data_IF_755667680267
#
_entry.id   IF_755667680267
#
_cell.length_a   1.000
_cell.length_b   1.000
_cell.length_c   1.000
_cell.angle_alpha   90.00
_cell.angle_beta   90.00
_cell.angle_gamma   90.00
#
_symmetry.space_group_name_H-M   'P 1'
#
loop_
_entity.id
_entity.type
_entity.pdbx_description
1 polymer ?
#
# COMPACT_ATOMS: atom_id res chain seq x y z
N UNK A 1 -25.35 -24.20 -19.50
CA UNK A 1 -26.10 -23.37 -19.68
C UNK A 1 -27.52 -23.59 -17.88
N UNK A 2 -27.54 -22.43 -17.37
CA UNK A 2 -28.46 -21.70 -16.01
C UNK A 2 -28.68 -20.33 -16.13
N UNK A 3 -30.56 -20.58 -16.34
CA UNK A 3 -31.24 -19.55 -16.17
C UNK A 3 -30.53 -18.26 -15.40
N UNK A 4 -30.38 -17.19 -15.99
CA UNK A 4 -30.48 -16.18 -15.45
C UNK A 4 -32.00 -15.65 -14.30
N UNK A 5 -32.27 -15.63 -13.15
CA UNK A 5 -33.67 -15.16 -12.45
C UNK A 5 -33.61 -13.65 -12.96
N UNK A 6 -34.71 -13.17 -13.72
CA UNK A 6 -34.77 -11.63 -13.26
C UNK A 6 -35.10 -11.20 -11.96
N UNK A 7 -34.06 -9.99 -12.07
CA UNK A 7 -34.22 -8.92 -10.80
C UNK A 7 -35.46 -8.07 -11.11
N UNK A 8 -36.63 -8.26 -9.92
CA UNK A 8 -37.46 -7.24 -9.96
C UNK A 8 -36.99 -5.50 -9.19
N UNK A 9 -36.91 -4.98 -10.64
CA UNK A 9 -36.17 -3.81 -9.59
C UNK A 9 -37.53 -2.96 -8.86
N UNK A 10 -37.20 -2.93 -7.33
CA UNK A 10 -38.02 -2.16 -6.57
C UNK A 10 -37.81 -0.80 -6.80
N UNK A 11 -39.25 -0.03 -7.21
CA UNK A 11 -39.55 1.23 -7.30
C UNK A 11 -39.62 2.07 -6.18
N UNK A 12 -38.10 2.46 -6.30
CA UNK A 12 -37.94 3.65 -4.59
C UNK A 12 -38.62 4.62 -4.71
N UNK A 13 -40.08 4.82 -3.95
CA UNK A 13 -40.95 6.29 -4.53
C UNK A 13 -40.09 6.92 -3.02
N UNK A 14 -39.19 6.92 -2.13
CA UNK A 14 -39.13 8.03 -1.32
C UNK A 14 -37.74 9.05 -1.70
N UNK A 15 -37.94 9.98 -2.49
CA UNK A 15 -36.63 11.20 -2.30
C UNK A 15 -37.03 11.82 -1.20
N UNK A 16 -36.33 11.35 -0.19
CA UNK A 16 -36.52 12.88 0.81
C UNK A 16 -35.48 14.05 0.45
N UNK A 17 -36.25 14.70 -0.12
CA UNK A 17 -35.14 16.40 -0.42
C UNK A 17 -34.23 16.53 0.64
N UNK A 18 -33.35 16.45 0.65
CA UNK A 18 -32.41 17.12 1.17
C UNK A 18 -32.13 17.87 2.46
N UNK A 19 -33.10 19.50 1.99
CA UNK A 19 -32.83 20.51 2.64
C UNK A 19 -33.63 20.51 4.36
N UNK A 20 -34.50 19.83 4.08
CA UNK A 20 -35.48 19.27 5.23
C UNK A 20 -34.51 19.40 6.58
N UNK A 21 -33.36 18.18 6.65
CA UNK A 21 -32.90 17.65 7.64
C UNK A 21 -31.97 18.54 7.69
N UNK A 22 -31.00 19.55 7.14
CA UNK A 22 -30.32 20.24 7.23
C UNK A 22 -30.53 21.24 8.14
N UNK A 23 -31.28 22.03 7.97
CA UNK A 23 -31.82 22.99 8.97
C UNK A 23 -32.31 22.75 10.36
N UNK A 24 -32.79 21.18 10.47
CA UNK A 24 -32.85 21.00 11.92
C UNK A 24 -31.81 20.40 12.57
N UNK A 25 -30.72 19.65 11.95
CA UNK A 25 -29.12 19.63 12.56
C UNK A 25 -28.75 20.80 12.50
N UNK A 26 -28.53 22.01 12.04
CA UNK A 26 -27.97 23.15 11.87
C UNK A 26 -28.70 23.90 13.45
N UNK A 27 -29.51 23.99 13.63
CA UNK A 27 -29.77 24.30 15.17
C UNK A 27 -29.68 24.11 16.08
N UNK A 28 -29.46 22.68 16.09
CA UNK A 28 -28.77 22.23 16.92
C UNK A 28 -27.23 22.11 17.66
N UNK A 29 -26.54 22.11 16.01
CA UNK A 29 -24.85 22.80 16.56
C UNK A 29 -24.89 23.88 16.65
N UNK A 30 -25.49 24.92 16.35
CA UNK A 30 -25.47 26.96 16.70
C UNK A 30 -25.45 26.71 18.49
N UNK A 31 -26.40 26.00 18.80
CA UNK A 31 -26.31 26.07 20.40
C UNK A 31 -25.20 25.41 21.32
N UNK A 32 -23.98 24.86 20.76
CA UNK A 32 -22.90 24.38 21.15
C UNK A 32 -21.58 24.88 20.83
N UNK A 33 -21.63 26.01 21.80
CA UNK A 33 -19.99 26.74 21.67
C UNK A 33 -19.62 27.12 20.59
N UNK A 34 -19.34 28.97 20.87
CA UNK A 34 -18.73 29.68 19.91
C UNK A 34 -17.43 30.08 20.67
N UNK A 35 -16.56 29.71 18.99
CA UNK A 35 -15.50 30.29 19.41
C UNK A 35 -15.14 30.66 17.55
N UNK A 36 -15.41 31.82 17.40
CA UNK A 36 -16.28 32.03 15.85
C UNK A 36 -14.99 31.83 14.89
N UNK A 37 -13.53 31.57 14.82
CA UNK A 37 -12.60 31.88 14.04
C UNK A 37 -12.21 30.78 14.00
N UNK A 38 -12.70 29.67 14.94
CA UNK A 38 -12.26 28.31 14.41
C UNK A 38 -13.31 27.26 13.65
N UNK A 39 -14.18 27.59 14.03
CA UNK A 39 -15.66 27.38 13.16
C UNK A 39 -15.82 27.60 11.64
N UNK A 40 -15.02 28.76 11.17
CA UNK A 40 -15.35 29.04 9.66
C UNK A 40 -14.11 28.09 8.57
N UNK A 41 -12.89 27.97 9.52
CA UNK A 41 -11.47 26.46 9.38
C UNK A 41 -12.36 25.83 8.91
N UNK A 42 -12.90 24.99 10.42
CA UNK A 42 -13.96 23.73 10.35
C UNK A 42 -14.75 23.82 9.11
N UNK A 43 -15.35 24.49 9.12
CA UNK A 43 -16.70 24.76 8.19
C UNK A 43 -15.71 24.75 6.92
N UNK A 44 -15.30 25.17 6.35
CA UNK A 44 -14.42 25.47 5.18
C UNK A 44 -13.90 23.90 4.51
N UNK A 45 -13.34 23.33 6.04
CA UNK A 45 -12.28 21.63 5.79
C UNK A 45 -13.31 20.84 5.15
N UNK A 46 -14.88 21.23 6.32
CA UNK A 46 -16.16 19.99 6.04
C UNK A 46 -17.03 19.71 4.70
N UNK A 47 -16.82 21.48 4.23
CA UNK A 47 -17.56 21.52 3.08
C UNK A 47 -16.27 21.02 1.97
N UNK A 48 -14.95 21.05 2.12
CA UNK A 48 -14.00 20.57 1.24
C UNK A 48 -14.43 18.90 1.14
N UNK A 49 -14.55 18.25 2.09
CA UNK A 49 -14.00 17.03 1.92
C UNK A 49 -15.79 16.49 1.61
N UNK A 50 -16.72 17.55 1.86
CA UNK A 50 -17.81 16.44 1.56
C UNK A 50 -17.79 17.21 -0.15
N UNK A 51 -17.26 18.05 -0.58
CA UNK A 51 -17.35 18.00 -1.75
C UNK A 51 -16.90 17.21 -3.17
N UNK A 52 -16.05 17.00 -2.65
CA UNK A 52 -15.15 16.00 -3.18
C UNK A 52 -15.67 14.67 -3.18
N UNK A 53 -16.62 14.29 -2.31
CA UNK A 53 -17.62 13.10 -2.51
C UNK A 53 -18.68 12.78 -3.06
N UNK A 54 -19.21 14.53 -3.57
CA UNK A 54 -20.18 14.47 -4.72
C UNK A 54 -19.93 14.66 -5.73
N UNK A 55 -18.46 14.97 -6.31
CA UNK A 55 -18.33 14.53 -7.56
C UNK A 55 -17.13 13.66 -8.26
N UNK A 56 -18.25 12.50 -8.37
CA UNK A 56 -17.87 11.13 -8.83
C UNK A 56 -16.64 11.65 -10.22
N UNK A 57 -15.99 11.06 -10.34
CA UNK A 57 -15.09 11.34 -11.46
C UNK A 57 -15.62 10.06 -12.29
N UNK A 58 -15.58 11.00 -13.60
CA UNK A 58 -15.64 10.15 -14.66
C UNK A 58 -14.13 9.13 -15.03
N UNK A 59 -14.37 7.70 -14.80
CA UNK A 59 -12.77 6.78 -15.62
C UNK A 59 -12.33 7.48 -16.75
N UNK A 60 -11.35 8.37 -16.37
CA UNK A 60 -11.04 8.60 -17.61
C UNK A 60 -9.48 7.28 -18.17
N UNK A 61 -9.04 7.18 -19.65
CA UNK A 61 -8.22 6.09 -20.11
C UNK A 61 -7.36 7.30 -20.75
N UNK A 62 -6.18 6.76 -20.44
CA UNK A 62 -4.74 7.59 -21.49
C UNK A 62 -3.33 6.39 -21.74
N UNK A 63 -3.39 6.49 -23.05
CA UNK A 63 -2.38 5.65 -23.57
C UNK A 63 -1.26 6.41 -22.73
N UNK A 64 -0.03 5.59 -22.30
CA UNK A 64 1.07 5.36 -21.85
C UNK A 64 2.16 4.59 -22.40
N UNK A 65 3.09 4.80 -23.13
CA UNK A 65 4.59 3.84 -23.54
C UNK A 65 5.52 4.21 -22.24
N UNK A 66 5.48 2.91 -21.78
CA UNK A 66 6.79 2.62 -20.61
C UNK A 66 8.09 2.11 -21.28
N UNK A 67 9.20 2.20 -20.49
CA UNK A 67 10.15 1.81 -20.95
C UNK A 67 10.56 0.63 -19.50
N UNK A 68 10.58 -0.29 -19.51
CA UNK A 68 10.88 -0.88 -17.88
C UNK A 68 12.21 -1.96 -18.02
N UNK A 69 13.13 -2.11 -17.18
CA UNK A 69 14.06 -2.29 -17.17
C UNK A 69 13.44 -4.40 -16.79
N UNK A 70 13.83 -5.13 -17.67
CA UNK A 70 13.17 -6.53 -17.92
C UNK A 70 14.39 -7.70 -16.29
N UNK A 71 13.61 -7.63 -15.75
CA UNK A 71 14.23 -8.54 -13.87
C UNK A 71 14.31 -10.06 -14.08
N UNK A 72 15.56 -10.77 -13.90
CA UNK A 72 15.57 -12.38 -13.73
C UNK A 72 14.87 -12.55 -12.87
N UNK A 73 13.77 -13.24 -13.44
CA UNK A 73 12.65 -13.95 -13.01
C UNK A 73 13.26 -15.53 -12.57
N UNK A 74 14.29 -15.85 -13.08
CA UNK A 74 15.12 -17.08 -12.33
C UNK A 74 15.66 -16.93 -11.41
N UNK A 75 16.49 -15.80 -11.01
CA UNK A 75 17.28 -15.55 -9.46
C UNK A 75 15.99 -15.53 -8.14
N UNK A 76 14.68 -14.56 -8.46
CA UNK A 76 13.96 -14.00 -7.93
C UNK A 76 13.42 -15.40 -7.51
N UNK A 77 12.74 -16.71 -8.61
CA UNK A 77 12.19 -17.61 -7.92
C UNK A 77 12.91 -18.39 -6.87
N UNK A 78 14.13 -18.51 -7.50
CA UNK A 78 15.41 -19.43 -6.87
C UNK A 78 15.09 -18.74 -4.98
N UNK A 79 15.32 -17.50 -4.64
CA UNK A 79 15.72 -17.09 -3.39
C UNK A 79 14.03 -16.96 -3.01
N UNK A 80 13.09 -16.67 -3.64
CA UNK A 80 11.87 -17.05 -2.74
C UNK A 80 11.47 -18.68 -2.19
N UNK A 81 12.31 -19.68 -3.36
CA UNK A 81 11.54 -21.17 -2.67
C UNK A 81 12.81 -21.22 -1.57
N UNK A 82 14.30 -20.79 -1.64
CA UNK A 82 15.46 -20.66 -0.74
C UNK A 82 14.49 -20.34 0.86
N UNK A 83 14.51 -19.36 0.55
CA UNK A 83 13.31 -18.42 2.22
C UNK A 83 12.05 -18.72 2.55
N UNK A 84 11.61 -20.29 2.12
CA UNK A 84 10.26 -20.64 1.63
C UNK A 84 9.24 -19.81 1.84
N UNK A 85 9.58 -18.89 0.94
CA UNK A 85 8.46 -17.60 0.77
C UNK A 85 8.09 -16.52 1.63
N UNK A 86 9.15 -16.31 2.47
CA UNK A 86 9.40 -15.75 4.13
C UNK A 86 10.00 -14.61 4.17
N UNK A 87 9.39 -13.77 4.72
CA UNK A 87 10.71 -11.87 4.99
C UNK A 87 11.66 -12.62 5.53
N UNK A 88 12.70 -12.68 4.98
CA UNK A 88 14.44 -12.24 5.48
C UNK A 88 14.42 -11.56 6.42
N UNK A 89 13.43 -10.43 6.97
CA UNK A 89 13.73 -9.86 8.25
C UNK A 89 12.80 -10.24 9.53
N UNK A 90 11.59 -10.44 9.23
CA UNK A 90 10.67 -10.83 10.00
C UNK A 90 10.11 -12.35 10.39
N UNK A 91 10.28 -12.66 9.27
CA UNK A 91 9.58 -14.26 8.87
C UNK A 91 8.24 -14.07 8.35
N UNK A 92 7.38 -13.28 8.51
CA UNK A 92 6.29 -13.19 7.98
C UNK A 92 5.68 -13.33 6.70
N UNK A 93 4.84 -13.98 6.32
CA UNK A 93 3.97 -14.10 5.37
C UNK A 93 2.70 -14.59 4.97
N UNK A 94 1.85 -14.96 4.32
CA UNK A 94 0.29 -15.41 4.61
C UNK A 94 0.18 -16.14 3.14
N UNK A 95 -1.12 -16.95 3.05
CA UNK A 95 -1.11 -17.70 2.00
C UNK A 95 -2.19 -17.07 1.23
N UNK A 96 -1.84 -17.25 0.10
CA UNK A 96 -2.71 -17.00 -0.95
C UNK A 96 -3.98 -18.23 -1.57
N UNK A 97 -4.97 -17.45 -1.83
CA UNK A 97 -6.13 -18.35 -2.77
C UNK A 97 -5.75 -19.25 -3.60
N UNK A 98 -4.59 -19.15 -4.66
CA UNK A 98 -3.86 -20.43 -4.90
C UNK A 98 -3.30 -21.24 -4.24
N UNK A 99 -3.06 -21.35 -3.37
CA UNK A 99 -2.29 -21.73 -2.51
C UNK A 99 -1.11 -21.78 -1.87
N UNK A 100 -0.39 -20.47 -2.69
CA UNK A 100 1.19 -20.54 -2.11
C UNK A 100 1.15 -19.10 -1.68
N UNK A 101 2.34 -18.89 -0.78
CA UNK A 101 2.89 -18.47 0.24
C UNK A 101 3.20 -16.62 -0.73
N UNK A 102 2.71 -15.78 -0.05
CA UNK A 102 3.17 -14.39 -0.37
C UNK A 102 4.68 -13.75 -0.35
N UNK A 103 5.56 -13.22 -0.97
CA UNK A 103 6.18 -12.37 -0.48
C UNK A 103 6.94 -11.76 -1.69
N UNK A 104 7.47 -10.45 -1.64
CA UNK A 104 7.75 -9.38 -2.55
C UNK A 104 9.21 -9.60 -2.61
N UNK A 105 9.70 -9.63 -3.73
CA UNK A 105 11.57 -9.22 -4.37
C UNK A 105 11.95 -7.95 -3.99
N UNK A 106 12.67 -7.38 -3.78
CA UNK A 106 13.25 -5.88 -3.36
C UNK A 106 14.99 -6.00 -3.71
N UNK A 107 15.07 -5.00 -4.73
CA UNK A 107 16.48 -4.65 -4.83
C UNK A 107 17.15 -3.84 -4.28
N UNK A 108 18.40 -4.62 -3.28
CA UNK A 108 19.06 -3.48 -2.48
C UNK A 108 19.09 -2.10 -2.97
N UNK A 109 19.90 -2.15 -4.25
CA UNK A 109 20.51 -0.92 -4.84
C UNK A 109 19.55 -1.16 -6.15
N UNK A 110 18.66 0.37 -6.50
CA UNK A 110 18.02 -0.04 -7.36
C UNK A 110 18.34 -0.09 -9.39
N UNK A 111 17.64 -0.76 -9.68
CA UNK A 111 18.07 -1.09 -10.63
C UNK A 111 18.56 0.34 -11.95
N UNK A 112 17.53 1.06 -11.50
CA UNK A 112 17.60 2.37 -11.94
C UNK A 112 18.60 2.97 -11.72
N UNK A 113 19.75 2.76 -10.84
CA UNK A 113 20.54 3.16 -9.84
C UNK A 113 22.05 2.13 -10.20
N UNK A 114 21.55 1.07 -11.33
CA UNK A 114 22.76 0.60 -11.87
C UNK A 114 22.90 -0.63 -10.91
N UNK A 115 21.89 -0.97 -9.97
CA UNK A 115 21.76 -2.55 -9.12
C UNK A 115 22.00 -3.20 -9.97
N UNK A 116 22.63 -4.82 -9.04
CA UNK A 116 23.17 -6.14 -10.47
C UNK A 116 21.73 -6.67 -9.90
N UNK A 117 21.13 -7.45 -10.78
CA UNK A 117 20.37 -8.52 -11.22
C UNK A 117 20.90 -10.07 -10.18
N UNK A 118 22.28 -9.75 -9.73
CA UNK A 118 22.45 -10.99 -8.78
C UNK A 118 21.68 -11.16 -7.13
N UNK A 119 21.44 -12.47 -7.19
CA UNK A 119 21.12 -13.22 -5.86
C UNK A 119 21.16 -12.24 -4.31
N UNK A 120 22.67 -11.46 -4.48
CA UNK A 120 23.48 -10.82 -3.50
C UNK A 120 22.16 -8.84 -3.19
N UNK A 121 22.14 -8.50 -4.60
CA UNK A 121 21.35 -7.42 -4.06
C UNK A 121 19.94 -7.66 -3.99
N UNK A 122 19.49 -8.32 -3.81
CA UNK A 122 18.03 -9.25 -3.89
C UNK A 122 17.39 -9.41 -2.67
N UNK A 123 16.74 -8.96 -1.75
CA UNK A 123 15.82 -9.21 -0.44
C UNK A 123 14.28 -10.10 -0.97
N UNK A 124 13.72 -10.96 -0.11
CA UNK A 124 12.73 -11.55 0.01
C UNK A 124 11.47 -11.14 0.86
N UNK A 125 10.58 -10.10 0.97
CA UNK A 125 10.22 -9.34 2.05
C UNK A 125 8.44 -9.43 2.30
N UNK A 126 8.19 -9.11 3.22
CA UNK A 126 7.17 -9.15 3.00
C UNK A 126 6.15 -7.68 3.14
N UNK A 127 5.03 -7.40 2.83
CA UNK A 127 4.38 -6.43 1.94
C UNK A 127 5.20 -4.91 3.12
N UNK A 128 5.26 -5.37 4.48
CA UNK A 128 5.32 -4.33 5.29
C UNK A 128 6.89 -3.79 4.75
N UNK A 129 7.99 -4.56 5.21
CA UNK A 129 9.19 -4.63 5.40
C UNK A 129 9.53 -4.05 4.01
N UNK A 130 8.71 -4.79 2.48
CA UNK A 130 8.95 -3.85 1.56
C UNK A 130 8.78 -2.64 1.10
N UNK A 131 7.50 -1.76 1.28
CA UNK A 131 7.49 -0.49 1.67
C UNK A 131 8.03 0.24 2.46
N UNK A 132 8.85 -0.32 3.61
CA UNK A 132 9.58 0.38 4.23
C UNK A 132 11.24 0.33 3.47
N UNK A 133 11.29 -0.49 2.69
CA UNK A 133 12.49 0.12 1.90
C UNK A 133 12.20 1.04 0.64
N UNK A 134 11.25 1.25 0.31
CA UNK A 134 10.61 2.35 -0.43
C UNK A 134 10.87 3.93 0.20
N UNK A 135 9.91 3.53 1.23
CA UNK A 135 9.59 5.14 1.92
C UNK A 135 10.62 5.64 3.25
N UNK A 136 11.67 4.21 3.96
CA UNK A 136 11.83 4.40 5.09
C UNK A 136 13.44 4.66 4.71
N UNK A 137 14.03 4.70 3.61
CA UNK A 137 15.51 4.82 3.24
C UNK A 137 16.28 5.32 4.15
N UNK A 138 16.44 6.24 5.07
CA UNK A 138 17.07 6.90 5.32
C UNK A 138 17.23 6.68 7.04
N UNK A 139 16.12 5.58 7.30
CA UNK A 139 16.16 4.82 8.30
C UNK A 139 16.64 3.42 8.54
N UNK A 140 17.21 2.97 7.11
CA UNK A 140 17.90 2.08 6.38
C UNK A 140 19.27 2.14 6.75
N UNK A 141 19.94 1.28 7.07
CA UNK A 141 21.55 0.72 7.19
C UNK A 141 21.26 -0.50 6.98
N UNK A 142 22.12 -1.03 5.78
CA UNK A 142 23.01 -2.31 5.52
C UNK A 142 24.79 -2.66 5.50
N UNK A 143 24.71 -3.61 6.18
CA UNK A 143 26.09 -3.41 6.02
C UNK A 143 26.97 -4.27 5.04
N UNK A 144 27.74 -4.02 4.23
CA UNK A 144 28.29 -4.56 2.99
C UNK A 144 28.26 -6.19 3.89
N UNK A 145 28.33 -6.96 2.82
CA UNK A 145 28.21 -8.49 2.87
C UNK A 145 29.40 -8.55 3.42
N UNK A 146 30.05 -8.85 4.60
CA UNK A 146 31.51 -9.91 4.95
C UNK A 146 31.64 -10.32 6.72
N UNK A 147 30.34 -9.97 7.10
CA UNK A 147 31.04 -10.30 8.57
C UNK A 147 30.10 -11.79 9.00
N UNK A 148 30.88 -12.80 8.97
CA UNK A 148 30.67 -14.36 9.10
C UNK A 148 29.42 -14.58 8.11
N UNK A 149 29.33 -14.14 7.19
CA UNK A 149 28.77 -14.75 6.31
C UNK A 149 27.19 -14.67 6.61
N UNK A 150 26.71 -13.46 7.47
CA UNK A 150 25.36 -12.76 7.60
C UNK A 150 25.34 -10.77 6.92
N UNK A 151 23.93 -11.01 6.51
CA UNK A 151 23.98 -9.29 6.07
C UNK A 151 23.62 -9.17 7.68
N UNK A 152 23.45 -7.59 7.78
CA UNK A 152 22.66 -7.41 9.45
C UNK A 152 21.92 -5.89 8.12
N UNK A 153 21.12 -5.57 8.66
CA UNK A 153 19.84 -4.88 8.48
C UNK A 153 19.40 -4.00 9.69
N UNK A 154 19.40 -2.89 9.66
CA UNK A 154 18.60 -1.81 10.50
C UNK A 154 17.86 -1.00 9.77
N UNK A 155 16.70 -0.99 10.85
CA UNK A 155 15.61 -0.19 10.36
C UNK A 155 15.12 0.47 11.78
N UNK A 156 15.59 1.58 11.37
CA UNK A 156 15.21 2.29 12.81
C UNK A 156 16.17 2.23 14.24
N UNK A 157 15.48 1.21 14.97
CA UNK A 157 16.07 0.80 16.05
C UNK A 157 16.15 -0.58 16.58
N UNK A 158 15.42 -1.01 15.05
CA UNK A 158 15.40 -2.36 15.35
C UNK A 158 16.53 -3.12 14.22
N UNK A 159 17.39 -4.05 14.64
CA UNK A 159 18.39 -4.54 14.05
C UNK A 159 18.10 -6.14 13.59
N UNK A 160 18.25 -6.65 12.35
CA UNK A 160 17.70 -8.07 11.59
C UNK A 160 18.88 -8.49 11.38
N UNK A 161 19.57 -9.79 11.72
CA UNK A 161 20.61 -10.26 10.66
C UNK A 161 20.25 -11.72 10.02
N UNK A 162 20.42 -12.20 8.42
CA UNK A 162 19.97 -13.12 8.47
C UNK A 162 21.54 -13.73 7.51
N UNK A 163 21.59 -14.94 7.20
CA UNK A 163 22.58 -15.57 6.31
C UNK A 163 22.56 -15.37 5.27
N UNK A 164 23.86 -14.67 4.11
CA UNK A 164 23.93 -14.63 3.41
C UNK A 164 24.17 -16.05 2.26
N UNK A 165 23.38 -16.75 1.47
CA UNK A 165 23.74 -17.72 0.91
C UNK A 165 24.48 -17.33 -0.84
N UNK A 166 25.76 -17.50 -0.92
CA UNK A 166 26.46 -17.15 -2.24
C UNK A 166 26.33 -18.28 -3.25
#
# INVERSE_FOLDING_TARGET
MLPVRGVKVLQIENIYELPDFLDEYLVDVQKRTINKIETETIFEGIKHDYFEDVIIPENERKEVTIKRIIRYQRVVNELKKEHKYKCQLCGDTFLMDNGNYYCEAHHIKELSNNGTQDKTNVLILCPKHHRMFHYSKKMITITNDTENGKRVITIGNITYSYPVIL
#
